data_IF_291206814939
#
_entry.id   IF_291206814939
#
_cell.length_a   1.000
_cell.length_b   1.000
_cell.length_c   1.000
_cell.angle_alpha   90.00
_cell.angle_beta   90.00
_cell.angle_gamma   90.00
#
_symmetry.space_group_name_H-M   'P 1'
#
loop_
_entity.id
_entity.type
_entity.pdbx_description
1 polymer ?
#
# COMPACT_ATOMS: atom_id res chain seq x y z
N UNK A 1 8.91 -16.61 -0.45
CA UNK A 1 7.24 -17.10 0.41
C UNK A 1 7.48 -15.69 1.68
N UNK A 2 6.80 -14.21 1.30
CA UNK A 2 7.11 -13.20 2.26
C UNK A 2 6.53 -13.70 3.65
N UNK A 3 7.14 -14.19 4.46
CA UNK A 3 7.26 -14.51 6.10
C UNK A 3 6.09 -13.21 6.57
N UNK A 4 4.86 -13.93 6.60
CA UNK A 4 3.24 -13.08 6.99
C UNK A 4 3.84 -12.72 8.57
N UNK A 5 3.41 -11.46 8.37
CA UNK A 5 3.33 -10.52 9.95
C UNK A 5 2.21 -11.00 10.59
N UNK A 6 2.31 -11.25 12.15
CA UNK A 6 1.45 -11.88 12.38
C UNK A 6 0.11 -10.62 12.66
N UNK A 7 -0.55 -10.70 12.67
CA UNK A 7 -1.89 -9.72 12.54
C UNK A 7 -1.67 -9.11 14.31
N UNK A 8 -2.25 -7.97 14.61
CA UNK A 8 -2.38 -6.81 15.87
C UNK A 8 -3.09 -8.02 17.07
N UNK A 9 -4.05 -8.37 16.54
CA UNK A 9 -4.39 -9.43 17.50
C UNK A 9 -3.89 -10.52 18.31
N UNK A 10 -3.22 -11.11 17.24
CA UNK A 10 -2.24 -12.24 17.67
C UNK A 10 -0.92 -11.67 18.75
N UNK A 11 -0.82 -10.03 18.75
CA UNK A 11 0.20 -9.31 19.44
C UNK A 11 -0.09 -8.91 20.55
N UNK A 12 -1.82 -9.06 20.82
CA UNK A 12 -2.28 -8.54 21.72
C UNK A 12 -1.98 -9.05 22.65
N UNK A 13 -1.93 -10.69 23.46
CA UNK A 13 -1.49 -11.13 24.47
C UNK A 13 0.49 -11.25 24.82
N UNK A 14 1.32 -11.13 23.78
CA UNK A 14 2.29 -10.96 23.49
C UNK A 14 2.75 -9.37 24.26
N UNK A 15 1.97 -8.28 23.88
CA UNK A 15 2.09 -7.21 24.52
C UNK A 15 1.98 -7.06 26.04
N UNK A 16 0.67 -7.66 26.43
CA UNK A 16 0.23 -8.27 28.21
C UNK A 16 1.60 -8.58 28.13
N UNK A 17 1.57 -9.71 27.96
CA UNK A 17 3.08 -10.42 28.89
C UNK A 17 3.95 -9.83 28.94
N UNK A 18 4.47 -8.73 27.79
CA UNK A 18 5.48 -8.12 28.09
C UNK A 18 5.58 -6.79 29.39
N UNK A 19 4.33 -6.45 29.72
CA UNK A 19 3.97 -5.71 31.11
C UNK A 19 4.15 -6.64 32.47
N UNK A 20 3.84 -7.68 32.15
CA UNK A 20 3.54 -8.51 33.22
C UNK A 20 3.93 -8.65 34.62
N UNK A 21 5.27 -8.14 34.43
CA UNK A 21 6.15 -7.96 36.33
C UNK A 21 5.65 -6.68 36.54
N UNK A 22 4.42 -5.59 36.46
CA UNK A 22 4.00 -4.55 36.86
C UNK A 22 4.75 -2.82 36.58
N UNK A 23 5.83 -3.26 36.34
CA UNK A 23 6.69 -2.20 35.57
C UNK A 23 6.09 -1.11 35.00
N UNK A 24 5.71 -0.38 34.85
CA UNK A 24 5.45 0.87 34.28
C UNK A 24 6.43 1.26 32.67
N UNK A 25 6.17 1.15 31.76
CA UNK A 25 7.34 1.09 30.28
C UNK A 25 6.86 1.86 29.88
N UNK A 26 7.69 2.74 28.75
CA UNK A 26 7.07 3.40 27.15
C UNK A 26 6.81 2.63 26.38
N UNK A 27 6.42 2.61 25.69
CA UNK A 27 5.59 2.04 24.39
C UNK A 27 7.11 1.19 23.28
N UNK A 28 7.87 2.16 23.56
CA UNK A 28 9.59 2.54 22.79
C UNK A 28 9.74 0.71 23.14
N UNK A 29 9.72 0.80 24.30
CA UNK A 29 10.32 -0.61 25.02
C UNK A 29 9.36 -1.49 24.88
N UNK A 30 8.02 -1.51 25.31
CA UNK A 30 7.19 -2.76 25.02
C UNK A 30 6.86 -2.90 23.77
N UNK A 31 7.54 -2.22 22.42
CA UNK A 31 7.45 -2.46 21.06
C UNK A 31 8.79 -3.55 20.37
N UNK A 32 10.15 -3.02 21.72
CA UNK A 32 11.42 -3.68 21.44
C UNK A 32 11.05 -5.05 22.10
N UNK A 33 10.45 -5.16 23.51
CA UNK A 33 10.07 -6.60 23.91
C UNK A 33 8.69 -7.40 22.81
N UNK A 34 8.25 -6.58 22.31
CA UNK A 34 7.22 -7.77 21.27
C UNK A 34 8.27 -8.11 20.11
N UNK A 35 9.00 -7.15 19.75
CA UNK A 35 10.00 -7.79 18.35
C UNK A 35 10.65 -8.85 19.08
N UNK A 36 11.24 -8.38 19.89
CA UNK A 36 12.15 -9.96 20.23
C UNK A 36 11.33 -11.20 20.66
N UNK A 37 9.87 -11.36 21.17
CA UNK A 37 9.32 -12.35 21.49
C UNK A 37 9.32 -12.88 20.07
N UNK A 38 8.76 -12.12 18.99
CA UNK A 38 8.60 -12.61 17.63
C UNK A 38 10.22 -13.29 17.28
N UNK A 39 10.93 -12.70 17.40
CA UNK A 39 12.21 -13.02 16.57
C UNK A 39 11.94 -12.15 15.09
N UNK A 40 11.55 -10.84 15.22
CA UNK A 40 11.36 -10.48 13.74
C UNK A 40 12.37 -10.45 12.80
N UNK A 41 12.68 -10.58 11.64
CA UNK A 41 13.93 -10.68 10.39
C UNK A 41 14.23 -9.16 10.19
N UNK A 42 15.47 -8.45 10.04
CA UNK A 42 15.79 -7.16 9.41
C UNK A 42 14.04 -6.44 8.28
N UNK A 43 13.52 -7.96 7.49
CA UNK A 43 13.03 -7.45 6.61
C UNK A 43 11.86 -7.36 7.21
N UNK A 44 11.31 -7.85 8.06
CA UNK A 44 10.04 -7.83 8.51
C UNK A 44 9.71 -6.46 9.07
N UNK A 45 11.01 -5.81 9.94
CA UNK A 45 11.04 -4.82 10.82
C UNK A 45 11.23 -3.70 9.72
N UNK A 46 11.47 -4.03 8.72
CA UNK A 46 11.55 -2.89 7.58
C UNK A 46 10.24 -3.07 6.45
N UNK A 47 9.91 -2.89 6.70
CA UNK A 47 8.04 -3.70 5.72
C UNK A 47 7.31 -2.80 6.35
N UNK A 48 7.31 -1.68 5.64
CA UNK A 48 5.83 -0.75 5.94
C UNK A 48 4.86 -0.63 5.10
N UNK A 49 3.96 -0.16 5.97
CA UNK A 49 2.68 0.39 4.85
C UNK A 49 2.24 0.79 3.75
N UNK A 50 1.91 0.33 2.92
CA UNK A 50 1.70 1.51 1.82
C UNK A 50 1.93 2.80 1.50
N UNK A 51 1.58 3.20 2.38
CA UNK A 51 1.86 4.84 2.95
C UNK A 51 3.49 5.34 3.07
N UNK A 52 4.13 3.89 3.28
CA UNK A 52 5.70 4.61 3.47
C UNK A 52 5.72 5.06 4.87
N UNK A 53 5.04 6.22 5.52
CA UNK A 53 5.31 6.60 6.86
C UNK A 53 5.36 5.96 8.57
N UNK A 54 5.26 4.84 8.25
CA UNK A 54 5.27 3.72 9.33
C UNK A 54 5.88 2.28 8.94
N UNK A 55 5.92 1.61 9.63
CA UNK A 55 6.22 0.01 9.50
C UNK A 55 5.32 -0.34 10.34
N UNK A 56 4.75 -1.66 9.38
CA UNK A 56 3.26 -2.33 9.71
C UNK A 56 3.41 -3.46 11.08
N UNK A 57 4.52 -3.22 11.55
CA UNK A 57 5.12 -3.83 13.12
C UNK A 57 4.74 -2.96 13.90
N UNK A 58 5.05 -1.85 14.02
CA UNK A 58 4.65 -0.55 14.65
C UNK A 58 3.21 0.21 14.94
N UNK A 59 2.64 -0.15 13.10
CA UNK A 59 1.22 0.01 13.54
C UNK A 59 0.88 -0.79 13.80
N UNK A 60 0.26 -2.21 14.03
CA UNK A 60 0.03 -3.18 14.58
C UNK A 60 0.29 -3.33 15.96
N UNK A 61 1.73 -3.14 16.84
CA UNK A 61 1.93 -2.80 18.28
C UNK A 61 1.47 -1.49 18.57
N UNK A 62 0.84 -0.49 17.72
CA UNK A 62 0.08 0.63 18.19
C UNK A 62 -1.17 0.44 18.61
N UNK A 63 -1.77 -0.26 17.74
CA UNK A 63 -3.48 -0.58 17.56
C UNK A 63 -3.52 -1.67 19.06
N UNK A 64 -3.02 -2.95 18.96
CA UNK A 64 -2.76 -3.67 20.04
C UNK A 64 -2.72 -3.16 21.48
N UNK A 65 -1.76 -2.18 21.51
CA UNK A 65 -1.45 -1.10 22.89
C UNK A 65 -2.94 -0.74 22.93
N UNK A 66 -3.28 0.44 21.66
CA UNK A 66 -4.78 0.91 21.97
C UNK A 66 -5.82 0.16 22.37
N UNK A 67 -6.23 -1.10 22.23
CA UNK A 67 -7.20 -1.93 21.91
C UNK A 67 -7.14 -2.37 23.71
N UNK A 68 -5.89 -2.92 23.91
CA UNK A 68 -5.68 -2.89 26.12
C UNK A 68 -6.03 -1.99 26.47
N UNK A 69 -5.68 -0.90 26.35
CA UNK A 69 -6.03 0.48 27.19
C UNK A 69 -7.67 0.80 26.57
N UNK A 70 -7.97 0.69 26.11
CA UNK A 70 -9.62 0.60 25.85
C UNK A 70 -10.24 -0.36 26.31
N UNK A 71 -10.16 -1.33 26.57
CA UNK A 71 -10.85 -2.75 27.00
C UNK A 71 -10.32 -2.83 28.80
N UNK A 72 -8.90 -1.58 29.29
CA UNK A 72 -8.93 -1.37 30.78
C UNK A 72 -8.00 -2.79 31.26
N UNK A 73 -7.47 -3.43 30.95
CA UNK A 73 -6.44 -4.19 30.37
C UNK A 73 -4.75 -3.54 30.63
N UNK A 74 -5.08 -2.72 30.33
CA UNK A 74 -3.37 -1.44 30.32
C UNK A 74 -3.58 -0.71 30.59
N UNK A 75 -3.38 0.40 31.84
CA UNK A 75 -2.94 2.14 32.11
C UNK A 75 -2.14 2.45 31.46
N UNK A 76 -2.61 3.61 31.37
CA UNK A 76 -1.57 5.20 31.14
C UNK A 76 -1.09 6.11 31.97
N UNK A 77 -0.33 5.88 32.92
CA UNK A 77 0.10 6.62 34.06
C UNK A 77 0.48 8.00 33.53
N UNK A 78 1.09 7.93 32.94
CA UNK A 78 1.69 9.09 31.96
C UNK A 78 1.27 9.19 30.71
N UNK A 79 1.89 10.05 29.56
CA UNK A 79 1.87 9.69 28.12
C UNK A 79 2.90 9.24 27.90
N UNK A 80 2.10 7.90 27.15
CA UNK A 80 3.49 7.35 25.95
C UNK A 80 3.96 6.28 27.11
N UNK A 81 3.52 5.82 27.94
CA UNK A 81 4.00 4.88 29.57
C UNK A 81 2.56 4.00 29.52
N UNK A 82 3.22 2.63 29.56
CA UNK A 82 2.11 1.54 29.44
C UNK A 82 2.25 0.61 30.99
N UNK A 83 0.99 0.43 31.90
CA UNK A 83 1.38 -0.21 33.08
C UNK A 83 0.16 -1.36 32.95
N UNK A 84 0.42 -2.56 33.03
CA UNK A 84 -0.60 -3.60 33.17
C UNK A 84 -1.50 -3.62 34.62
N UNK A 85 -2.92 -3.31 34.47
CA UNK A 85 -4.15 -3.61 35.24
C UNK A 85 -4.09 -4.93 36.03
N UNK A 86 -4.76 -4.17 37.23
CA UNK A 86 -5.23 -5.95 37.65
C UNK A 86 -6.14 -6.87 36.75
N UNK A 87 -7.12 -5.86 36.23
CA UNK A 87 -7.84 -6.76 35.03
C UNK A 87 -7.04 -7.54 33.87
N UNK A 88 -5.53 -6.84 33.74
CA UNK A 88 -4.79 -7.31 32.73
C UNK A 88 -4.36 -8.54 33.16
N UNK A 89 -3.60 -8.25 34.09
CA UNK A 89 -2.97 -9.78 35.63
C UNK A 89 -4.10 -10.87 35.31
N UNK A 90 -5.42 -10.87 35.68
CA UNK A 90 -6.35 -11.80 35.28
C UNK A 90 -6.78 -12.10 34.36
N UNK A 91 -6.84 -11.69 33.55
CA UNK A 91 -6.22 -11.86 31.81
C UNK A 91 -5.07 -12.55 31.59
N UNK A 92 -3.87 -12.68 31.61
CA UNK A 92 -2.87 -13.27 31.61
C UNK A 92 -2.88 -14.63 32.65
N UNK A 93 -3.38 -14.88 34.08
CA UNK A 93 -3.63 -15.48 34.69
C UNK A 93 -4.90 -16.64 34.34
N UNK A 94 -5.61 -16.61 33.45
CA UNK A 94 -7.46 -16.94 33.03
C UNK A 94 -6.06 -17.78 31.92
N UNK A 95 -5.66 -18.12 31.69
CA UNK A 95 -5.18 -19.00 30.07
C UNK A 95 -5.93 -18.79 29.17
N UNK A 96 -6.70 -17.90 28.42
CA UNK A 96 -7.66 -17.85 27.97
C UNK A 96 -6.77 -17.11 26.71
N UNK A 97 -7.19 -17.14 25.43
CA UNK A 97 -6.60 -16.33 23.98
C UNK A 97 -7.18 -14.97 24.53
N UNK A 98 -5.97 -14.33 24.62
CA UNK A 98 -6.84 -12.32 24.76
C UNK A 98 -6.38 -12.46 23.07
N UNK A 99 -8.14 -12.38 22.45
CA UNK A 99 -8.32 -11.61 20.98
C UNK A 99 -9.57 -10.55 21.25
N UNK A 100 -9.64 -10.13 20.18
CA UNK A 100 -10.94 -9.34 20.68
C UNK A 100 -12.51 -9.49 21.13
N UNK A 101 -12.50 -10.81 21.16
CA UNK A 101 -13.69 -11.31 21.48
C UNK A 101 -13.22 -11.15 23.09
N UNK A 102 -12.25 -11.93 23.33
CA UNK A 102 -11.75 -11.52 25.07
C UNK A 102 -11.84 -10.60 24.97
N UNK A 103 -11.61 -9.82 24.39
CA UNK A 103 -11.72 -7.67 24.94
C UNK A 103 -13.03 -7.16 24.89
N UNK A 104 -13.93 -8.22 24.19
CA UNK A 104 -15.62 -7.50 24.13
C UNK A 104 -16.46 -7.79 25.50
N UNK A 105 -15.72 -8.93 26.14
CA UNK A 105 -16.12 -8.91 27.31
C UNK A 105 -16.76 -7.61 28.20
N UNK A 106 -15.78 -6.94 28.16
CA UNK A 106 -15.83 -5.46 28.96
C UNK A 106 -16.23 -4.89 28.15
N UNK A 107 -17.44 -3.81 29.06
CA UNK A 107 -18.09 -3.01 28.25
C UNK A 107 -17.40 -1.67 28.12
N UNK A 108 -16.34 -0.74 28.97
CA UNK A 108 -14.72 0.26 28.08
C UNK A 108 -15.38 -0.53 26.74
N UNK A 109 -14.63 -1.80 26.43
CA UNK A 109 -14.22 -1.89 25.06
C UNK A 109 -15.93 -1.64 23.43
N UNK A 110 -16.41 -2.26 24.25
CA UNK A 110 -17.77 -2.61 23.60
C UNK A 110 -18.19 -0.62 22.81
N UNK A 111 -18.10 0.36 24.05
CA UNK A 111 -18.58 1.41 24.66
C UNK A 111 -18.02 2.07 23.31
N UNK A 112 -16.05 1.69 23.16
CA UNK A 112 -15.43 2.31 22.57
C UNK A 112 -15.59 1.86 20.99
N UNK A 113 -15.91 0.56 20.52
CA UNK A 113 -16.49 -0.05 19.18
C UNK A 113 -18.07 0.78 18.46
N UNK A 114 -18.72 0.74 19.87
CA UNK A 114 -20.69 1.60 19.62
C UNK A 114 -20.47 3.48 19.25
N UNK A 115 -19.02 3.62 19.84
CA UNK A 115 -19.03 5.26 19.51
C UNK A 115 -17.98 5.56 18.13
N UNK A 116 -17.43 4.54 17.38
CA UNK A 116 -16.69 4.36 16.28
C UNK A 116 -17.34 4.58 15.01
N UNK A 117 -18.44 4.79 14.93
CA UNK A 117 -19.73 4.99 14.12
C UNK A 117 -20.23 3.64 13.24
N UNK A 118 -20.06 2.49 13.67
CA UNK A 118 -20.47 1.18 13.37
C UNK A 118 -22.41 1.34 14.03
N UNK A 119 -22.77 1.65 12.93
CA UNK A 119 -24.54 1.38 13.75
C UNK A 119 -24.88 0.58 14.59
N UNK A 120 -25.68 1.07 15.65
CA UNK A 120 -25.63 -0.18 16.80
C UNK A 120 -26.08 -1.29 16.83
N UNK A 121 -26.51 -1.66 15.09
CA UNK A 121 -26.84 -3.12 14.96
C UNK A 121 -25.93 -3.51 14.21
N UNK A 122 -25.02 -3.18 13.22
CA UNK A 122 -23.79 -3.32 12.85
C UNK A 122 -22.23 -3.86 14.15
N UNK A 123 -22.51 -2.79 14.68
CA UNK A 123 -21.93 -3.35 16.12
C UNK A 123 -22.28 -4.58 16.56
N UNK A 124 -23.60 -4.36 17.31
CA UNK A 124 -24.35 -5.43 17.68
C UNK A 124 -24.14 -7.14 16.93
N UNK A 125 -23.91 -6.69 15.56
CA UNK A 125 -24.53 -8.11 14.67
C UNK A 125 -22.78 -8.69 14.68
N UNK A 126 -21.87 -8.06 14.75
CA UNK A 126 -19.98 -8.13 14.33
C UNK A 126 -20.13 -8.59 15.65
N UNK A 127 -20.25 -7.82 17.18
CA UNK A 127 -20.13 -8.13 18.39
C UNK A 127 -21.25 -9.96 18.45
N UNK A 128 -22.23 -9.98 18.36
CA UNK A 128 -22.49 -11.64 18.39
C UNK A 128 -22.14 -12.58 17.89
N UNK A 129 -21.98 -11.99 16.38
CA UNK A 129 -21.38 -13.40 15.92
C UNK A 129 -19.65 -13.57 16.16
N UNK A 130 -19.20 -12.98 16.64
CA UNK A 130 -18.05 -12.93 17.79
C UNK A 130 -18.65 -14.15 19.10
N UNK A 131 -19.43 -13.68 19.82
CA UNK A 131 -20.34 -14.54 21.12
C UNK A 131 -21.03 -15.75 20.96
N UNK A 132 -21.83 -16.14 19.65
CA UNK A 132 -22.50 -17.65 19.00
C UNK A 132 -21.26 -18.20 18.57
N UNK A 133 -20.70 -19.30 19.23
CA UNK A 133 -20.16 -20.41 18.72
C UNK A 133 -21.55 -21.50 17.77
N UNK A 134 -21.40 -21.32 16.84
CA UNK A 134 -21.80 -22.27 15.81
C UNK A 134 -20.70 -23.17 15.15
N UNK A 135 -20.49 -24.29 15.57
CA UNK A 135 -19.19 -25.58 14.43
C UNK A 135 -20.15 -25.98 13.65
N UNK A 136 -19.89 -25.44 12.38
CA UNK A 136 -20.24 -26.18 11.34
C UNK A 136 -19.32 -26.17 10.43
N UNK A 137 -18.59 -27.21 9.99
CA UNK A 137 -17.38 -27.21 9.65
C UNK A 137 -16.96 -27.09 8.11
N UNK A 138 -16.49 -25.90 7.76
CA UNK A 138 -14.81 -26.72 7.19
C UNK A 138 -13.99 -25.99 6.59
N UNK A 139 -12.60 -26.27 6.70
CA UNK A 139 -11.38 -25.67 6.67
C UNK A 139 -10.90 -24.21 6.92
N UNK A 140 -9.44 -24.80 7.61
CA UNK A 140 -8.50 -24.04 8.18
C UNK A 140 -8.29 -22.57 6.81
N UNK A 141 -8.96 -21.67 6.97
CA UNK A 141 -8.51 -20.41 6.13
C UNK A 141 -8.47 -19.34 7.97
N UNK A 142 -7.30 -18.64 7.91
CA UNK A 142 -6.93 -17.62 9.27
C UNK A 142 -7.48 -16.26 8.77
N UNK A 143 -8.57 -16.01 7.59
CA UNK A 143 -8.81 -15.13 6.78
C UNK A 143 -10.35 -15.00 7.46
N UNK A 144 -10.77 -15.11 7.90
CA UNK A 144 -12.64 -15.63 8.37
C UNK A 144 -13.62 -14.34 9.16
N UNK A 145 -12.80 -13.45 9.61
CA UNK A 145 -13.22 -12.28 9.97
C UNK A 145 -12.09 -10.72 9.76
N UNK A 146 -12.48 -9.82 9.09
CA UNK A 146 -12.07 -8.66 8.22
C UNK A 146 -10.76 -8.05 9.81
N UNK A 147 -11.19 -8.32 11.11
CA UNK A 147 -10.69 -7.62 12.34
C UNK A 147 -9.31 -7.90 12.67
N UNK A 148 -8.30 -8.69 11.61
CA UNK A 148 -6.89 -9.18 11.68
C UNK A 148 -6.43 -7.75 11.29
N UNK A 149 -6.87 -6.80 10.77
CA UNK A 149 -6.23 -5.98 10.13
C UNK A 149 -6.29 -4.30 11.02
N UNK A 150 -5.66 -3.32 10.81
CA UNK A 150 -5.94 -2.22 11.48
C UNK A 150 -6.71 -1.72 11.26
N UNK A 151 -7.53 -0.59 11.29
CA UNK A 151 -8.08 0.14 10.59
C UNK A 151 -7.58 1.05 8.89
N UNK A 152 -6.46 1.27 9.86
CA UNK A 152 -5.50 2.35 8.60
C UNK A 152 -5.28 0.92 7.62
N UNK A 153 -4.72 -0.52 7.81
CA UNK A 153 -4.80 -1.47 6.65
C UNK A 153 -6.14 -1.07 6.06
N UNK A 154 -7.41 -1.67 6.66
CA UNK A 154 -8.82 -1.66 6.06
C UNK A 154 -8.80 -0.22 5.04
N UNK A 155 -8.34 0.88 5.17
CA UNK A 155 -8.57 2.14 4.85
C UNK A 155 -7.58 1.86 3.00
N UNK A 156 -6.59 1.46 3.45
CA UNK A 156 -5.66 1.01 2.33
C UNK A 156 -6.11 0.26 1.71
N UNK A 157 -6.40 -1.30 1.75
CA UNK A 157 -6.96 -2.25 1.14
C UNK A 157 -7.97 -1.46 0.48
N UNK A 158 -9.23 -0.39 0.74
CA UNK A 158 -10.18 -0.28 0.33
C UNK A 158 -9.75 0.39 -0.71
N UNK A 159 -8.95 1.66 -0.41
CA UNK A 159 -8.24 2.51 -1.94
C UNK A 159 -7.72 1.78 -2.35
N UNK A 160 -6.75 0.04 -2.20
CA UNK A 160 -6.47 -0.17 -3.22
C UNK A 160 -7.09 -0.87 -4.37
N UNK A 161 -8.64 -1.80 -3.49
CA UNK A 161 -9.67 -1.96 -4.96
C UNK A 161 -10.14 -0.68 -5.40
N UNK A 162 -10.42 0.13 -4.26
CA UNK A 162 -10.95 1.09 -5.81
C UNK A 162 -10.07 1.48 -6.50
N UNK A 163 -9.05 1.82 -6.58
CA UNK A 163 -7.53 2.41 -7.56
C UNK A 163 -7.86 0.85 -8.88
N UNK A 164 -7.50 -0.57 -8.41
CA UNK A 164 -7.61 -1.32 -9.38
C UNK A 164 -9.00 -1.18 -10.34
N UNK A 165 -10.04 -1.17 -9.34
CA UNK A 165 -11.51 -1.09 -10.19
C UNK A 165 -11.28 0.14 -10.99
N UNK A 166 -10.46 1.24 -10.71
CA UNK A 166 -10.18 2.66 -11.52
C UNK A 166 -9.80 1.85 -12.84
N UNK A 167 -8.32 1.22 -12.34
CA UNK A 167 -7.52 1.43 -13.36
C UNK A 167 -7.95 0.02 -14.40
N UNK A 168 -8.78 -0.32 -14.11
CA UNK A 168 -9.55 -1.34 -14.94
C UNK A 168 -10.39 -0.82 -15.85
N UNK A 169 -11.39 0.69 -15.55
CA UNK A 169 -11.89 1.15 -16.55
C UNK A 169 -11.23 1.80 -17.26
N UNK A 170 -10.24 2.72 -16.70
CA UNK A 170 -9.22 3.60 -17.63
C UNK A 170 -8.62 2.25 -18.39
N UNK A 171 -7.86 1.09 -17.98
CA UNK A 171 -7.48 0.84 -19.74
C UNK A 171 -8.54 -0.26 -20.50
N UNK A 172 -9.86 0.18 -20.20
CA UNK A 172 -11.06 0.08 -21.24
C UNK A 172 -11.35 1.20 -22.05
N UNK A 173 -11.30 2.38 -21.82
CA UNK A 173 -11.45 3.48 -22.17
C UNK A 173 -10.13 3.63 -23.32
N UNK A 174 -8.64 3.43 -22.48
CA UNK A 174 -7.35 3.46 -23.59
C UNK A 174 -7.62 2.81 -24.83
N UNK A 175 -8.04 1.39 -24.87
CA UNK A 175 -8.53 0.94 -25.37
C UNK A 175 -9.61 0.75 -26.51
N UNK A 176 -10.35 1.72 -26.13
CA UNK A 176 -11.52 2.28 -26.86
C UNK A 176 -10.86 3.71 -28.24
N UNK A 177 -9.72 4.22 -27.29
CA UNK A 177 -9.24 5.53 -28.37
C UNK A 177 -8.56 4.70 -29.18
N UNK A 178 -8.51 6.44 -29.89
CA UNK A 178 -7.03 6.18 -31.86
C UNK A 178 -5.67 6.07 -31.14
N UNK A 179 -5.25 5.08 -32.23
CA UNK A 179 -3.61 5.00 -31.28
C UNK A 179 -2.88 6.29 -31.63
N UNK A 180 -3.40 7.48 -32.37
CA UNK A 180 -2.63 8.72 -32.42
C UNK A 180 -3.47 9.20 -30.97
N UNK A 181 -4.25 8.75 -30.22
CA UNK A 181 -4.71 9.57 -28.94
C UNK A 181 -4.33 8.95 -27.74
N UNK A 182 -3.46 7.46 -28.07
CA UNK A 182 -2.73 7.06 -27.25
C UNK A 182 -1.40 7.20 -27.13
N UNK A 183 -0.92 7.58 -28.27
CA UNK A 183 0.71 8.45 -28.10
C UNK A 183 0.72 9.75 -27.71
N UNK A 184 -0.22 10.28 -27.76
CA UNK A 184 -0.27 11.79 -26.70
C UNK A 184 -0.64 11.49 -25.50
N UNK A 185 -1.54 10.56 -25.23
CA UNK A 185 -2.03 10.12 -23.45
C UNK A 185 -0.40 9.49 -22.58
N UNK A 186 0.34 8.84 -23.38
CA UNK A 186 1.76 8.70 -23.21
C UNK A 186 2.49 9.56 -22.52
N UNK A 187 2.89 10.75 -23.64
CA UNK A 187 3.52 12.18 -23.63
C UNK A 187 2.63 12.64 -22.56
N UNK A 188 1.40 12.91 -22.41
CA UNK A 188 0.44 13.35 -21.13
C UNK A 188 1.06 12.52 -19.72
N UNK A 189 0.83 11.87 -19.93
CA UNK A 189 1.69 10.95 -19.12
C UNK A 189 2.95 11.97 -18.20
N UNK A 190 4.13 10.85 -18.98
CA UNK A 190 5.32 11.79 -19.17
C UNK A 190 6.10 12.65 -18.43
N UNK A 191 4.84 13.91 -18.91
CA UNK A 191 4.87 15.64 -18.82
C UNK A 191 4.24 15.36 -16.78
N UNK A 192 3.12 15.21 -17.36
CA UNK A 192 2.70 14.98 -15.67
C UNK A 192 4.05 14.39 -14.49
N UNK A 193 4.50 13.67 -14.80
CA UNK A 193 5.38 12.60 -13.79
C UNK A 193 6.71 14.09 -14.01
N UNK A 194 6.67 14.71 -14.90
CA UNK A 194 7.18 16.20 -14.47
C UNK A 194 8.39 15.75 -15.85
N UNK A 195 8.39 15.02 -16.76
CA UNK A 195 9.65 15.26 -17.45
C UNK A 195 9.28 16.10 -18.95
N UNK A 196 9.93 16.21 -19.80
CA UNK A 196 10.01 16.84 -20.76
C UNK A 196 10.55 18.31 -20.35
N UNK A 197 10.50 18.94 -19.36
CA UNK A 197 11.72 20.35 -19.08
C UNK A 197 10.77 21.27 -18.78
N UNK A 198 10.64 22.62 -19.15
CA UNK A 198 9.69 23.98 -18.77
C UNK A 198 8.52 23.72 -19.93
N UNK A 199 7.40 24.31 -19.49
CA UNK A 199 5.84 24.03 -20.01
C UNK A 199 5.64 24.32 -21.04
N UNK A 200 6.86 24.96 -21.80
CA UNK A 200 6.68 25.46 -22.94
C UNK A 200 7.49 24.57 -24.37
N UNK A 201 8.46 23.20 -23.70
CA UNK A 201 9.34 23.02 -24.31
C UNK A 201 8.95 21.65 -24.67
N UNK A 202 7.83 21.43 -23.45
CA UNK A 202 7.24 20.06 -23.55
C UNK A 202 5.82 19.73 -24.30
N UNK A 203 5.61 20.65 -25.04
CA UNK A 203 4.53 20.86 -25.72
C UNK A 203 5.32 20.58 -27.21
N UNK A 204 6.67 20.80 -27.58
CA UNK A 204 7.39 20.85 -28.60
C UNK A 204 8.31 19.26 -28.38
N UNK A 205 6.97 18.35 -27.93
CA UNK A 205 7.95 16.93 -28.11
C UNK A 205 7.69 16.71 -29.81
N UNK A 206 8.89 16.46 -30.35
CA UNK A 206 9.05 16.21 -31.90
C UNK A 206 8.37 15.06 -32.23
N UNK A 207 6.75 15.18 -32.72
CA UNK A 207 6.14 14.48 -33.48
C UNK A 207 6.69 14.04 -34.70
N UNK A 208 7.95 13.01 -34.27
CA UNK A 208 8.63 12.39 -35.73
C UNK A 208 8.33 11.37 -36.12
N UNK A 209 7.60 11.53 -37.00
CA UNK A 209 7.04 10.36 -38.01
C UNK A 209 7.65 9.02 -38.28
N UNK A 210 7.22 7.86 -37.81
CA UNK A 210 7.37 6.68 -38.45
C UNK A 210 8.79 6.81 -38.86
N UNK A 211 9.69 6.73 -38.36
CA UNK A 211 11.20 5.82 -38.52
C UNK A 211 11.64 5.06 -37.73
N UNK A 212 11.25 3.75 -38.14
CA UNK A 212 12.22 2.92 -37.10
C UNK A 212 11.33 2.21 -36.10
N UNK A 213 10.32 2.95 -35.35
CA UNK A 213 9.57 2.43 -34.26
C UNK A 213 9.79 3.33 -33.08
N UNK A 214 10.11 4.85 -33.16
CA UNK A 214 9.89 5.64 -32.26
C UNK A 214 8.55 6.58 -32.41
N UNK A 215 7.86 6.27 -30.85
CA UNK A 215 6.30 7.21 -31.73
C UNK A 215 6.77 8.65 -30.32
N UNK A 216 7.74 9.12 -29.61
CA UNK A 216 7.90 9.74 -29.13
C UNK A 216 9.72 10.06 -28.59
N UNK A 217 9.94 11.72 -28.63
CA UNK A 217 10.82 12.10 -27.69
C UNK A 217 10.68 12.72 -26.85
N UNK A 218 11.08 12.97 -25.52
CA UNK A 218 11.07 13.78 -24.10
C UNK A 218 12.20 14.12 -23.34
N UNK A 219 12.34 15.19 -23.35
CA UNK A 219 13.73 15.75 -22.28
C UNK A 219 13.31 14.84 -20.73
N UNK A 220 14.63 14.18 -20.58
CA UNK A 220 14.49 13.79 -18.95
C UNK A 220 14.69 15.44 -17.98
N UNK A 221 15.14 16.33 -18.62
CA UNK A 221 15.27 17.23 -17.43
C UNK A 221 15.24 18.54 -18.17
N UNK A 222 15.43 20.03 -17.24
CA UNK A 222 14.97 21.04 -17.60
C UNK A 222 16.10 21.50 -18.52
N UNK A 223 17.30 21.17 -18.55
CA UNK A 223 18.26 21.57 -19.41
C UNK A 223 18.41 20.46 -20.82
N UNK A 224 18.00 19.72 -20.67
CA UNK A 224 17.26 19.02 -21.96
C UNK A 224 18.98 17.83 -22.74
N UNK A 225 19.86 18.04 -21.15
CA UNK A 225 21.03 17.33 -21.47
C UNK A 225 20.97 15.92 -21.88
N UNK A 226 19.74 15.25 -21.33
CA UNK A 226 19.22 13.99 -21.98
C UNK A 226 17.84 13.66 -22.45
N UNK A 227 17.69 12.47 -22.97
CA UNK A 227 16.75 12.34 -23.82
C UNK A 227 16.19 11.21 -23.54
N UNK A 228 14.87 10.99 -23.06
CA UNK A 228 14.21 9.56 -23.17
C UNK A 228 13.44 9.41 -24.63
N UNK A 229 13.63 8.46 -25.10
CA UNK A 229 12.75 7.69 -26.85
C UNK A 229 11.57 7.28 -25.98
N UNK A 230 10.75 7.25 -26.76
CA UNK A 230 9.28 6.33 -26.42
C UNK A 230 8.65 5.52 -27.57
N UNK A 231 8.07 4.50 -26.81
CA UNK A 231 7.79 3.64 -28.00
C UNK A 231 6.10 3.30 -27.32
N UNK A 232 5.43 3.38 -27.88
CA UNK A 232 3.84 3.13 -27.62
C UNK A 232 2.90 2.30 -28.45
N UNK A 233 2.29 0.99 -27.73
CA UNK A 233 1.62 -0.06 -28.33
C UNK A 233 0.57 -0.44 -27.67
N UNK A 234 -0.41 -0.25 -28.28
CA UNK A 234 -2.04 -0.57 -28.39
C UNK A 234 -2.17 -2.03 -28.52
N UNK A 235 -1.93 -2.66 -27.73
CA UNK A 235 -2.47 -4.13 -27.60
C UNK A 235 -3.61 -4.37 -27.24
N UNK A 236 -4.41 -5.18 -27.44
CA UNK A 236 -5.48 -5.94 -26.54
C UNK A 236 -5.11 -7.45 -26.32
N UNK A 237 -5.19 -8.73 -26.91
CA UNK A 237 -4.61 -9.79 -26.55
C UNK A 237 -3.08 -10.52 -27.29
N UNK A 238 -2.18 -9.34 -27.38
CA UNK A 238 -0.89 -9.66 -27.40
C UNK A 238 0.15 -8.97 -26.99
N UNK A 239 0.64 -10.04 -25.91
CA UNK A 239 2.06 -10.04 -25.20
C UNK A 239 3.01 -8.96 -25.90
N UNK A 240 4.04 -8.45 -25.98
CA UNK A 240 4.99 -7.79 -25.87
C UNK A 240 5.80 -8.84 -25.89
N UNK A 241 7.17 -9.04 -26.95
CA UNK A 241 7.40 -10.48 -26.61
C UNK A 241 9.25 -9.55 -26.99
N UNK A 242 9.97 -10.63 -27.03
CA UNK A 242 11.90 -9.89 -26.78
C UNK A 242 11.68 -9.31 -28.38
N UNK A 243 11.50 -9.85 -29.48
CA UNK A 243 11.51 -9.24 -30.71
C UNK A 243 11.04 -7.66 -30.91
N UNK A 244 9.77 -7.44 -30.28
CA UNK A 244 9.51 -5.90 -29.77
C UNK A 244 10.30 -5.40 -29.46
N UNK A 245 11.27 -5.73 -28.48
CA UNK A 245 12.03 -5.27 -27.56
C UNK A 245 13.22 -4.84 -28.19
N UNK A 246 13.82 -5.96 -28.67
CA UNK A 246 15.04 -6.13 -29.96
C UNK A 246 15.11 -4.91 -30.45
N UNK A 247 13.50 -4.73 -31.31
CA UNK A 247 13.68 -3.37 -32.32
C UNK A 247 13.53 -2.73 -31.98
N UNK A 248 12.77 -1.54 -30.64
CA UNK A 248 13.44 -0.85 -29.89
C UNK A 248 14.39 -0.29 -29.82
N UNK A 249 15.40 -1.14 -29.15
CA UNK A 249 16.80 -0.81 -28.80
C UNK A 249 17.79 -1.07 -29.77
N UNK A 250 17.36 -1.39 -31.13
CA UNK A 250 17.92 -1.14 -32.16
C UNK A 250 17.53 0.39 -32.73
N UNK A 251 16.64 0.55 -32.75
CA UNK A 251 15.91 1.99 -33.19
C UNK A 251 16.69 3.11 -32.04
N UNK A 252 16.97 2.67 -30.69
CA UNK A 252 18.05 3.99 -29.81
C UNK A 252 18.86 3.67 -30.54
N UNK A 253 19.63 2.63 -31.27
CA UNK A 253 20.85 2.55 -31.62
C UNK A 253 21.33 4.32 -32.73
N UNK A 254 20.13 3.21 -33.67
CA UNK A 254 20.03 4.85 -35.09
C UNK A 254 19.85 6.54 -34.51
N UNK A 255 20.15 6.20 -33.15
CA UNK A 255 19.46 7.82 -32.33
C UNK A 255 20.39 8.28 -31.76
N UNK A 256 21.68 7.30 -31.43
CA UNK A 256 23.05 7.55 -30.23
C UNK A 256 21.90 7.04 -28.76
N UNK A 257 20.78 6.67 -28.61
CA UNK A 257 20.11 6.89 -27.11
C UNK A 257 20.48 5.82 -26.23
N UNK A 258 20.33 6.06 -25.21
CA UNK A 258 20.76 4.83 -24.28
C UNK A 258 19.49 4.87 -23.47
N UNK A 259 18.42 5.72 -22.94
CA UNK A 259 17.32 5.77 -22.17
C UNK A 259 16.65 5.40 -23.54
N UNK A 260 15.19 4.38 -22.86
CA UNK A 260 14.23 4.19 -23.65
C UNK A 260 13.00 4.19 -22.59
N UNK A 261 11.69 4.40 -23.01
CA UNK A 261 10.52 3.67 -22.27
C UNK A 261 9.39 3.21 -23.59
N UNK A 262 9.15 1.72 -23.09
CA UNK A 262 8.32 1.09 -23.91
C UNK A 262 6.71 0.69 -23.42
N UNK A 263 6.19 1.20 -23.87
CA UNK A 263 4.78 1.65 -23.11
C UNK A 263 3.76 0.40 -24.03
N UNK A 264 2.85 -0.25 -23.43
CA UNK A 264 2.28 -0.93 -23.74
C UNK A 264 0.76 -1.10 -22.98
N UNK A 265 -0.30 -1.25 -23.74
CA UNK A 265 -2.08 -1.48 -22.89
C UNK A 265 -2.44 -3.07 -22.80
N UNK A 266 -1.11 -3.95 -23.28
CA UNK A 266 -0.98 -5.18 -22.95
C UNK A 266 0.08 -5.88 -21.77
N UNK A 267 0.30 -6.88 -21.67
CA UNK A 267 1.80 -7.14 -20.67
C UNK A 267 2.66 -7.33 -21.98
N UNK A 268 3.83 -7.65 -20.88
CA UNK A 268 5.75 -8.28 -21.66
C UNK A 268 5.88 -9.83 -21.04
N UNK A 269 6.43 -10.62 -22.01
CA UNK A 269 6.84 -11.58 -21.89
C UNK A 269 7.78 -11.98 -20.89
N UNK A 270 8.43 -12.93 -20.38
CA UNK A 270 9.19 -13.05 -19.42
C UNK A 270 10.74 -12.60 -19.95
N UNK A 271 10.45 -13.42 -21.22
CA UNK A 271 11.64 -13.35 -21.69
C UNK A 271 11.88 -11.80 -22.46
N UNK A 272 11.00 -10.87 -22.76
CA UNK A 272 11.36 -9.40 -22.74
C UNK A 272 11.65 -8.78 -21.81
N UNK A 273 11.13 -8.98 -20.39
CA UNK A 273 12.03 -8.70 -19.38
C UNK A 273 13.36 -8.73 -19.33
N UNK A 274 13.74 -9.86 -19.04
CA UNK A 274 14.80 -10.91 -19.05
C UNK A 274 15.59 -9.81 -20.12
N UNK A 275 15.32 -9.84 -21.25
CA UNK A 275 16.74 -8.92 -22.50
C UNK A 275 16.74 -7.81 -21.70
N UNK A 276 16.17 -6.99 -21.67
CA UNK A 276 16.10 -5.37 -20.81
C UNK A 276 17.23 -5.49 -19.61
N UNK A 277 17.54 -6.40 -19.03
CA UNK A 277 18.37 -6.61 -18.04
C UNK A 277 19.51 -7.33 -18.66
N UNK A 278 20.09 -7.50 -19.48
CA UNK A 278 21.17 -8.13 -20.76
C UNK A 278 21.93 -6.82 -21.28
N UNK A 279 20.69 -6.05 -21.67
CA UNK A 279 21.64 -5.09 -22.15
C UNK A 279 21.97 -3.78 -22.11
N UNK A 280 23.27 -2.70 -22.68
CA UNK A 280 23.61 -1.76 -21.14
C UNK A 280 22.95 -0.65 -21.88
N UNK A 281 21.59 -0.50 -22.30
CA UNK A 281 20.88 0.37 -22.89
C UNK A 281 19.59 -0.05 -21.35
N UNK A 282 19.01 1.33 -21.00
CA UNK A 282 18.00 1.55 -19.92
C UNK A 282 16.65 1.37 -20.71
N UNK A 283 16.45 0.70 -20.99
CA UNK A 283 14.92 0.50 -21.16
C UNK A 283 13.72 -0.02 -19.94
N UNK A 284 12.92 1.08 -19.72
CA UNK A 284 11.81 0.67 -18.96
C UNK A 284 10.79 0.53 -19.80
N UNK A 285 9.82 -0.98 -19.05
CA UNK A 285 8.71 -1.18 -19.95
C UNK A 285 7.70 -1.34 -18.76
N UNK A 286 6.30 -0.61 -19.32
CA UNK A 286 5.03 -0.40 -19.11
C UNK A 286 4.14 -0.81 -18.93
N UNK A 287 3.37 -1.97 -18.50
CA UNK A 287 2.62 -2.48 -19.03
C UNK A 287 0.87 -2.03 -18.59
N UNK A 288 0.25 -2.51 -19.35
CA UNK A 288 -1.31 -1.77 -18.71
C UNK A 288 -1.38 -1.89 -17.46
N UNK A 289 -1.43 -2.25 -17.13
CA UNK A 289 -1.49 -2.31 -15.57
C UNK A 289 -0.66 -1.16 -14.64
N UNK A 290 0.43 -1.50 -14.88
CA UNK A 290 1.48 -0.28 -14.65
C UNK A 290 0.93 1.15 -14.89
N UNK A 291 0.78 1.58 -16.23
CA UNK A 291 0.39 2.96 -16.69
C UNK A 291 -0.70 3.23 -16.53
N UNK A 292 -2.19 2.30 -16.06
CA UNK A 292 -3.39 3.19 -15.12
C UNK A 292 -2.99 3.29 -13.86
N UNK A 293 -2.41 2.75 -13.24
CA UNK A 293 -1.75 2.78 -11.72
C UNK A 293 -1.16 4.70 -12.12
N UNK A 294 -0.31 4.49 -13.10
CA UNK A 294 0.67 5.96 -13.29
C UNK A 294 -0.34 7.45 -13.64
N UNK A 295 -1.48 6.67 -13.90
CA UNK A 295 -2.65 7.59 -14.79
C UNK A 295 -3.29 7.83 -13.39
N UNK A 296 -3.62 7.08 -12.57
CA UNK A 296 -4.35 7.41 -11.43
C UNK A 296 -3.38 8.43 -10.45
N UNK A 297 -1.86 7.97 -10.20
CA UNK A 297 -0.96 8.54 -9.13
C UNK A 297 -0.72 10.02 -10.01
N UNK A 298 -0.44 10.21 -10.90
CA UNK A 298 -0.58 11.84 -11.42
C UNK A 298 -1.53 12.45 -12.21
N UNK A 299 -2.98 11.93 -12.05
CA UNK A 299 -3.55 12.85 -11.90
C UNK A 299 -3.96 12.66 -13.92
N UNK A 300 -3.94 11.96 -14.67
CA UNK A 300 -3.92 11.53 -16.15
C UNK A 300 -5.26 11.10 -16.24
N UNK A 301 -6.07 11.77 -17.11
CA UNK A 301 -7.79 11.20 -17.26
C UNK A 301 -8.08 10.58 -15.99
N UNK A 302 -8.33 11.07 -14.79
CA UNK A 302 -9.23 10.67 -14.11
C UNK A 302 -9.33 12.21 -12.89
N UNK A 303 -10.54 12.41 -11.68
CA UNK A 303 -10.66 13.30 -11.26
C UNK A 303 -10.65 12.91 -9.91
N UNK A 304 -10.40 13.75 -9.16
CA UNK A 304 -10.67 13.75 -7.59
C UNK A 304 -11.64 13.78 -7.45
N UNK A 305 -12.87 12.88 -6.64
CA UNK A 305 -13.87 12.62 -6.21
C UNK A 305 -14.31 13.38 -4.92
N UNK A 306 -13.11 12.78 -4.02
CA UNK A 306 -13.20 12.49 -2.54
C UNK A 306 -11.90 13.07 -1.74
N UNK A 307 -11.57 13.51 -1.03
CA UNK A 307 -10.31 13.87 -0.13
C UNK A 307 -10.94 13.45 1.44
N UNK A 308 -10.37 11.83 1.45
CA UNK A 308 -9.82 11.57 3.28
C UNK A 308 -9.35 12.10 3.99
N UNK A 309 -9.38 13.17 5.15
CA UNK A 309 -8.29 13.79 6.27
C UNK A 309 -8.12 12.91 7.36
N UNK A 310 -6.91 12.22 7.63
CA UNK A 310 -7.11 11.46 9.22
C UNK A 310 -6.29 12.13 9.68
N UNK A 311 -7.02 12.83 11.50
CA UNK A 311 -5.81 13.45 12.02
C UNK A 311 -5.36 13.11 13.86
N UNK A 312 -4.51 13.56 13.94
CA UNK A 312 -3.75 13.16 15.13
C UNK A 312 -3.69 13.88 16.19
N UNK A 313 -3.50 13.31 17.05
CA UNK A 313 -3.48 14.13 18.39
C UNK A 313 -2.28 14.99 18.05
N UNK A 314 -2.40 16.17 18.37
CA UNK A 314 -1.39 17.50 18.96
C UNK A 314 -0.88 17.38 19.56
N UNK A 315 0.41 16.43 20.28
CA UNK A 315 1.27 16.23 21.68
C UNK A 315 1.00 17.34 22.56
N UNK A 316 1.39 18.43 21.89
CA UNK A 316 2.37 19.64 22.29
C UNK A 316 1.59 20.53 22.85
N UNK A 317 0.34 20.86 22.01
CA UNK A 317 -0.75 21.44 22.49
C UNK A 317 -1.20 21.46 23.99
N UNK A 318 -1.42 19.77 24.06
CA UNK A 318 -1.49 20.02 26.02
C UNK A 318 -0.77 19.71 27.00
N UNK A 319 0.59 20.37 26.49
CA UNK A 319 1.58 20.70 28.10
C UNK A 319 1.37 21.41 28.35
N UNK A 320 0.85 21.27 29.60
CA UNK A 320 0.71 23.03 30.50
C UNK A 320 2.03 23.17 31.21
N UNK A 321 2.38 24.44 30.90
CA UNK A 321 3.97 24.88 31.62
C UNK A 321 3.96 25.01 33.09
#
# INVERSE_FOLDING_TARGET
MKETLPSYEAMLPVLLMSLADGITRPLREVHERVCRHYAFSAEQLADTLPSGRQTTVRSRVGWAKTYLVKAGLISQPQRGQCLITERGRAALASGQTIDNRYLAQFSEFNDFYETDGLSRKEAAASLADLLTDSPSGSQTSDDAYGLSATPQEQIEQALAAINQALADDLLAEILALSPRFFEQLVVDLMVAMGYGGSQQDAAHTTRYSSDGGIDGIIKEDRLGLDSIYLQAKRYTDKTVGRPEIQAFAGALDLHKARKGVFITTSGFSREAQEYVGLIEKRIVLIDGAHLAALMIEYGVGVTTRQTLTIKTLDSDYFLEE
#
